data_IF_081885082478
#
_entry.id   IF_081885082478
#
_cell.length_a   1.000
_cell.length_b   1.000
_cell.length_c   1.000
_cell.angle_alpha   90.00
_cell.angle_beta   90.00
_cell.angle_gamma   90.00
#
_symmetry.space_group_name_H-M   'P 1'
#
loop_
_entity.id
_entity.type
_entity.pdbx_description
1 polymer ?
#
# COMPACT_ATOMS: atom_id res chain seq x y z
N UNK A 1 10.63 -12.74 -16.30
CA UNK A 1 10.57 -10.80 -16.18
C UNK A 1 10.44 -10.34 -16.91
N UNK A 2 8.76 -9.67 -16.29
CA UNK A 2 7.78 -8.81 -17.23
C UNK A 2 8.80 -7.37 -16.55
N UNK A 3 9.92 -6.63 -17.69
CA UNK A 3 10.31 -5.60 -17.75
C UNK A 3 9.31 -4.47 -17.98
N UNK A 4 8.31 -3.87 -17.78
CA UNK A 4 7.28 -2.62 -18.48
C UNK A 4 6.68 -2.34 -17.02
N UNK A 5 6.05 -0.71 -17.70
CA UNK A 5 5.24 -0.26 -16.73
C UNK A 5 4.41 -1.24 -15.97
N UNK A 6 4.51 -1.58 -14.65
CA UNK A 6 3.91 -3.40 -14.36
C UNK A 6 2.33 -2.31 -13.63
N UNK A 7 1.30 -2.03 -14.24
CA UNK A 7 0.10 -1.90 -13.54
C UNK A 7 -0.56 -3.12 -13.26
N UNK A 8 -0.31 -3.45 -12.06
CA UNK A 8 -0.68 -4.49 -11.11
C UNK A 8 -2.47 -4.21 -10.37
N UNK A 9 -2.86 -5.28 -10.20
CA UNK A 9 -4.51 -5.08 -8.92
C UNK A 9 -4.32 -5.65 -8.17
N UNK A 10 -4.15 -5.53 -7.35
CA UNK A 10 -4.30 -5.92 -5.70
C UNK A 10 -5.92 -5.78 -5.34
N UNK A 11 -6.07 -7.02 -4.41
CA UNK A 11 -7.91 -7.27 -3.91
C UNK A 11 -7.24 -6.79 -2.74
N UNK A 12 -7.78 -5.92 -1.55
CA UNK A 12 -7.10 -5.98 -0.36
C UNK A 12 -8.71 -6.55 0.08
N UNK A 13 -8.78 -7.34 0.53
CA UNK A 13 -10.29 -8.31 1.33
C UNK A 13 -10.15 -7.75 2.79
N UNK A 14 -11.21 -6.72 3.33
CA UNK A 14 -11.36 -6.84 4.74
C UNK A 14 -11.16 -8.19 5.38
N UNK A 15 -10.77 -7.96 6.21
CA UNK A 15 -10.77 -9.28 7.31
C UNK A 15 -12.17 -9.34 7.78
N UNK A 16 -13.21 -10.29 7.80
CA UNK A 16 -14.85 -10.11 8.02
C UNK A 16 -14.45 -9.94 9.58
N UNK A 17 -15.48 -9.20 10.35
CA UNK A 17 -15.48 -8.56 11.77
C UNK A 17 -15.12 -9.52 12.58
N UNK A 18 -14.56 -9.33 13.65
CA UNK A 18 -14.34 -9.83 15.08
C UNK A 18 -15.17 -9.10 15.34
N UNK A 19 -16.00 -9.98 15.84
CA UNK A 19 -17.89 -10.08 16.73
C UNK A 19 -17.15 -9.78 17.69
N UNK A 20 -17.40 -8.08 18.18
CA UNK A 20 -17.89 -7.75 18.97
C UNK A 20 -18.30 -8.06 20.21
N UNK A 21 -18.45 -8.63 21.46
CA UNK A 21 -19.61 -9.29 21.52
C UNK A 21 -20.69 -8.00 22.30
N UNK A 22 -22.14 -8.43 22.44
CA UNK A 22 -23.15 -7.70 22.44
C UNK A 22 -22.89 -6.99 23.81
N UNK A 23 -23.20 -6.05 23.88
CA UNK A 23 -22.79 -4.98 25.29
C UNK A 23 -22.20 -4.41 25.70
N UNK A 24 -21.81 -3.15 25.97
CA UNK A 24 -22.34 -2.48 27.26
C UNK A 24 -22.14 -0.60 26.89
N UNK A 25 -22.51 0.23 27.47
CA UNK A 25 -22.65 1.50 27.08
C UNK A 25 -21.57 2.52 27.41
N UNK A 26 -20.84 2.56 26.02
CA UNK A 26 -20.34 4.43 26.38
C UNK A 26 -20.00 4.40 25.39
N UNK A 27 -20.48 6.21 25.08
CA UNK A 27 -20.20 6.51 22.98
C UNK A 27 -19.00 7.13 23.26
N UNK A 28 -17.89 6.04 22.26
CA UNK A 28 -16.45 6.34 22.14
C UNK A 28 -16.15 6.60 20.64
N UNK A 29 -15.07 6.95 19.72
CA UNK A 29 -15.05 7.18 18.50
C UNK A 29 -15.51 5.59 17.71
N UNK A 30 -15.94 5.98 16.35
CA UNK A 30 -15.46 4.87 15.09
C UNK A 30 -14.46 4.88 15.34
N UNK A 31 -13.94 3.57 15.19
CA UNK A 31 -12.42 2.94 15.87
C UNK A 31 -12.63 2.54 14.39
N UNK A 32 -12.07 3.04 13.03
CA UNK A 32 -11.34 2.50 11.69
C UNK A 32 -10.11 1.91 12.22
N UNK A 33 -10.46 0.11 12.00
CA UNK A 33 -9.59 -1.05 11.96
C UNK A 33 -9.03 -0.62 10.84
N UNK A 34 -7.28 -0.44 10.66
CA UNK A 34 -6.48 -0.33 9.55
C UNK A 34 -5.86 -1.23 9.42
N UNK A 35 -5.49 -1.54 8.03
CA UNK A 35 -4.67 -2.24 7.21
C UNK A 35 -3.73 -2.27 6.53
N UNK A 36 -2.67 -2.54 7.22
CA UNK A 36 -1.50 -1.79 6.83
C UNK A 36 -0.71 -3.01 5.76
N UNK A 37 0.27 -2.54 4.79
CA UNK A 37 1.41 -3.33 3.93
C UNK A 37 2.64 -2.60 4.31
N UNK A 38 3.48 -3.34 3.91
CA UNK A 38 5.08 -2.89 4.06
C UNK A 38 5.14 -2.86 2.34
N UNK A 39 5.61 -1.68 1.96
CA UNK A 39 6.23 -1.72 0.32
C UNK A 39 7.95 -1.66 0.55
N UNK A 40 8.58 -3.07 0.45
CA UNK A 40 9.55 -2.94 -0.17
C UNK A 40 10.20 -2.54 -1.57
N UNK A 41 11.10 -1.48 -1.86
CA UNK A 41 11.74 -0.82 -3.32
C UNK A 41 12.79 -1.18 -3.28
N UNK A 42 13.61 -1.72 -4.46
CA UNK A 42 14.78 -1.94 -4.68
C UNK A 42 15.30 -1.16 -6.04
N UNK A 43 16.41 -1.04 -6.19
CA UNK A 43 17.16 -0.52 -7.06
C UNK A 43 18.45 -1.11 -7.13
N UNK A 44 18.96 -1.90 -8.34
CA UNK A 44 20.10 -2.30 -8.26
C UNK A 44 21.43 -1.52 -8.89
N UNK A 45 21.07 0.00 -9.16
CA UNK A 45 22.38 0.72 -9.23
C UNK A 45 22.11 1.82 -8.25
N UNK A 46 21.44 2.14 -7.30
CA UNK A 46 21.15 2.83 -6.58
C UNK A 46 21.34 4.20 -6.84
N UNK A 47 20.92 4.66 -7.86
CA UNK A 47 21.29 6.33 -8.39
C UNK A 47 19.41 6.49 -8.12
N UNK A 48 18.75 6.11 -7.61
CA UNK A 48 17.39 6.37 -7.26
C UNK A 48 16.49 5.81 -8.32
N UNK A 49 15.19 5.36 -8.07
CA UNK A 49 14.13 5.26 -9.42
C UNK A 49 13.98 5.98 -10.62
N UNK A 50 14.89 7.03 -10.42
CA UNK A 50 15.29 7.64 -12.19
C UNK A 50 13.65 8.20 -12.96
N UNK A 51 12.58 8.74 -11.79
CA UNK A 51 11.71 9.32 -11.88
C UNK A 51 10.16 8.67 -11.69
N UNK A 52 10.53 7.68 -11.61
CA UNK A 52 9.41 6.05 -11.67
C UNK A 52 8.80 6.37 -9.87
N UNK A 53 7.75 6.20 -9.74
CA UNK A 53 6.88 6.30 -8.91
C UNK A 53 6.09 4.92 -8.61
N UNK A 54 6.11 4.23 -7.66
CA UNK A 54 5.12 3.76 -6.98
C UNK A 54 3.85 4.20 -6.70
N UNK A 55 2.63 4.03 -7.05
CA UNK A 55 1.18 4.89 -6.79
C UNK A 55 0.35 3.34 -7.17
N UNK A 56 -0.32 4.20 -5.95
CA UNK A 56 -1.50 3.31 -5.32
C UNK A 56 -2.60 4.03 -5.70
N UNK A 57 -4.27 3.83 -6.15
CA UNK A 57 -4.94 4.42 -6.78
C UNK A 57 -6.65 3.31 -6.02
N UNK A 58 -7.19 3.81 -5.36
CA UNK A 58 -8.44 2.96 -5.18
C UNK A 58 -9.45 2.98 -6.32
N UNK A 59 -9.59 2.19 -6.52
CA UNK A 59 -10.95 1.40 -7.73
C UNK A 59 -12.02 1.76 -7.66
N UNK A 60 -12.48 2.03 -6.26
CA UNK A 60 -13.63 2.87 -6.11
C UNK A 60 -14.16 4.17 -6.33
N UNK A 61 -13.28 5.09 -5.41
CA UNK A 61 -12.76 6.50 -5.59
C UNK A 61 -12.41 6.94 -6.83
N UNK A 62 -11.26 6.10 -7.52
CA UNK A 62 -10.10 6.51 -8.24
C UNK A 62 -9.24 7.55 -7.55
N UNK A 63 -9.19 7.71 -6.30
CA UNK A 63 -8.04 8.84 -5.59
C UNK A 63 -6.73 7.92 -5.68
N UNK A 64 -5.99 8.72 -5.76
CA UNK A 64 -4.07 8.30 -4.99
C UNK A 64 -4.31 8.03 -3.83
N UNK A 65 -3.98 6.48 -3.09
CA UNK A 65 -4.11 6.91 -1.85
C UNK A 65 -2.52 6.49 -0.97
N UNK A 66 -2.08 6.28 -2.12
CA UNK A 66 -0.04 6.49 -1.75
C UNK A 66 0.92 6.49 -2.85
N UNK A 67 2.04 7.02 -2.94
CA UNK A 67 2.87 7.16 -3.56
C UNK A 67 4.18 7.18 -2.92
N UNK A 68 5.14 6.30 -3.67
CA UNK A 68 6.62 6.73 -3.17
C UNK A 68 7.91 6.34 -4.28
N UNK A 69 8.96 6.19 -3.84
CA UNK A 69 9.85 6.33 -4.93
C UNK A 69 11.15 6.28 -4.11
N UNK A 70 12.11 5.99 -4.86
CA UNK A 70 13.89 5.68 -4.10
C UNK A 70 14.54 7.20 -4.74
N UNK A 71 14.60 8.06 -3.87
CA UNK A 71 15.17 9.14 -4.18
C UNK A 71 17.05 8.73 -4.84
N UNK A 72 17.57 7.51 -4.19
CA UNK A 72 19.07 7.69 -4.19
C UNK A 72 18.67 6.17 -3.15
N UNK A 73 20.20 5.32 -3.63
CA UNK A 73 20.40 4.18 -2.16
C UNK A 73 19.54 3.03 -2.84
N UNK A 74 20.00 1.69 -3.02
CA UNK A 74 19.75 0.24 -3.12
C UNK A 74 18.32 -0.12 -3.14
N UNK A 75 17.85 0.18 -2.00
CA UNK A 75 16.94 -0.30 -1.44
C UNK A 75 15.62 0.96 -0.24
N UNK A 76 14.55 1.06 -0.35
CA UNK A 76 14.03 1.65 0.58
C UNK A 76 12.52 0.66 0.74
N UNK A 77 12.17 1.23 2.32
CA UNK A 77 10.82 0.94 2.53
C UNK A 77 9.63 1.75 2.63
N UNK A 78 8.58 1.42 2.64
CA UNK A 78 7.31 2.51 2.90
C UNK A 78 6.55 2.07 3.57
N UNK A 79 5.80 2.81 4.71
CA UNK A 79 4.25 1.43 5.13
C UNK A 79 3.10 2.38 4.72
N UNK A 80 2.09 1.73 3.94
CA UNK A 80 1.11 2.17 3.63
C UNK A 80 -0.48 1.16 4.53
N UNK A 81 -1.06 2.28 4.85
CA UNK A 81 -2.01 1.58 5.70
C UNK A 81 -3.38 2.25 4.88
N UNK A 82 -4.51 1.38 4.87
CA UNK A 82 -5.93 1.51 4.14
C UNK A 82 -7.07 1.35 5.52
N UNK A 83 -7.56 1.80 5.68
CA UNK A 83 -9.04 1.75 6.61
C UNK A 83 -9.60 0.42 6.01
N UNK A 84 -10.39 -0.31 7.19
CA UNK A 84 -10.84 -1.54 7.03
C UNK A 84 -12.30 -1.05 5.76
N UNK A 85 -12.75 0.03 6.38
CA UNK A 85 -14.09 0.59 5.44
C UNK A 85 -13.17 1.41 3.89
N UNK A 86 -12.66 1.20 3.82
CA UNK A 86 -11.93 1.63 2.39
C UNK A 86 -11.34 0.11 1.74
N UNK A 87 -12.10 -1.22 1.99
CA UNK A 87 -11.61 -2.30 1.90
C UNK A 87 -12.45 -2.32 0.17
N UNK A 88 -11.41 -2.88 -0.51
CA UNK A 88 -11.80 -2.84 -2.48
C UNK A 88 -10.62 -3.39 -3.23
N UNK A 89 -10.75 -3.01 -4.40
CA UNK A 89 -9.59 -3.26 -5.56
C UNK A 89 -9.01 -1.92 -5.62
N UNK A 90 -7.78 -2.11 -5.63
CA UNK A 90 -6.40 -0.94 -5.73
C UNK A 90 -5.90 -1.29 -7.21
N UNK A 91 -5.44 0.00 -7.67
CA UNK A 91 -4.78 -0.24 -9.05
C UNK A 91 -3.65 0.19 -9.04
N UNK A 92 -2.47 -0.42 -8.49
CA UNK A 92 -1.04 -0.54 -8.65
C UNK A 92 -0.29 -0.39 -10.22
N UNK A 93 0.48 1.49 -10.12
CA UNK A 93 1.37 1.61 -10.88
C UNK A 93 2.58 1.77 -10.30
N UNK A 94 3.84 1.12 -11.33
CA UNK A 94 5.33 1.75 -11.02
C UNK A 94 5.57 2.35 -12.32
N UNK A 95 5.70 3.52 -12.32
CA UNK A 95 5.71 4.02 -14.28
C UNK A 95 6.38 6.05 -13.71
N UNK A 96 6.82 6.13 -15.34
CA UNK A 96 6.54 7.43 -14.71
C UNK A 96 8.32 8.28 -15.01
N UNK A 97 9.09 7.15 -15.16
CA UNK A 97 10.57 7.26 -15.61
C UNK A 97 11.56 6.50 -16.77
N UNK A 98 12.44 6.79 -16.27
CA UNK A 98 13.22 5.51 -17.09
C UNK A 98 14.07 4.22 -16.13
N UNK A 99 14.37 3.28 -17.11
CA UNK A 99 15.12 1.99 -16.49
C UNK A 99 14.22 1.37 -15.45
N UNK A 100 12.78 1.00 -16.02
CA UNK A 100 11.99 0.23 -15.33
C UNK A 100 12.49 -1.55 -15.12
N UNK A 101 13.87 -1.67 -15.48
CA UNK A 101 14.40 -3.00 -15.61
C UNK A 101 15.41 -3.10 -14.30
N UNK A 102 15.96 -2.14 -13.79
CA UNK A 102 16.47 -2.32 -12.52
C UNK A 102 15.96 -1.90 -11.56
N UNK A 103 14.56 -1.26 -11.13
CA UNK A 103 14.08 -1.42 -10.27
C UNK A 103 12.91 -2.48 -9.91
N UNK A 104 12.58 -3.30 -8.61
CA UNK A 104 11.72 -3.84 -8.28
C UNK A 104 10.94 -3.64 -6.84
N UNK A 105 9.77 -3.77 -6.59
CA UNK A 105 8.59 -3.81 -5.55
C UNK A 105 8.52 -4.81 -4.97
N UNK A 106 8.15 -4.88 -3.59
CA UNK A 106 7.41 -6.43 -3.51
C UNK A 106 6.26 -5.42 -2.25
N UNK A 107 5.05 -6.04 -1.78
CA UNK A 107 4.31 -5.65 -0.61
C UNK A 107 3.77 -6.76 0.03
N UNK A 108 4.31 -6.54 1.33
CA UNK A 108 4.23 -7.62 2.51
C UNK A 108 2.92 -6.90 3.36
N UNK A 109 1.98 -8.05 3.34
CA UNK A 109 1.00 -7.87 4.38
C UNK A 109 1.75 -7.04 5.83
N UNK A 110 1.11 -6.43 6.61
CA UNK A 110 1.72 -6.18 7.46
C UNK A 110 0.79 -6.35 8.62
N UNK A 111 1.03 -5.84 9.91
CA UNK A 111 -0.05 -6.65 10.77
C UNK A 111 -1.29 -5.69 11.23
N UNK A 112 -2.92 -6.58 11.35
CA UNK A 112 -3.68 -5.20 11.16
C UNK A 112 -3.55 -4.73 12.87
N UNK A 113 -3.53 -3.46 12.39
CA UNK A 113 -3.68 -2.59 14.05
C UNK A 113 -4.89 -2.18 13.72
N UNK A 114 -5.66 -3.09 14.47
CA UNK A 114 -6.87 -2.10 15.56
C UNK A 114 -5.98 -0.99 16.56
N UNK A 115 -6.69 0.17 16.08
CA UNK A 115 -5.95 1.23 16.70
C UNK A 115 -6.33 1.13 18.15
N UNK A 116 -6.19 0.62 19.26
CA UNK A 116 -6.19 0.71 20.18
C UNK A 116 -5.41 0.88 21.72
N UNK A 117 -5.08 2.11 22.10
CA UNK A 117 -5.17 2.31 23.42
C UNK A 117 -5.66 3.88 23.45
#
# INVERSE_FOLDING_TARGET
ATSGASTSWVYFAGLNSVAQPLGSTEEAPDQEDELCYLLDMQDSFGDGWNGNDFVMVSMATGEEVHRATIVQGNSAESTICVGLSATGTYAISVDGGSWQSEISWTLYAGPQRSAGV
#
